data_IF_921077853466
#
_entry.id   IF_921077853466
#
_cell.length_a   1.000
_cell.length_b   1.000
_cell.length_c   1.000
_cell.angle_alpha   90.00
_cell.angle_beta   90.00
_cell.angle_gamma   90.00
#
_symmetry.space_group_name_H-M   'P 1'
#
loop_
_entity.id
_entity.type
_entity.pdbx_description
1 polymer ?
#
# COMPACT_ATOMS: atom_id res chain seq x y z
N UNK A 1 -10.51 -11.66 0.04
CA UNK A 1 -10.04 -11.59 1.33
C UNK A 1 -10.83 -10.56 2.40
N UNK A 2 -11.17 -11.16 3.44
CA UNK A 2 -12.91 -10.33 4.43
C UNK A 2 -11.66 -9.00 5.00
N UNK A 3 -11.49 -7.58 4.99
CA UNK A 3 -10.85 -6.96 5.48
C UNK A 3 -11.69 -6.55 6.70
N UNK A 4 -12.90 -6.92 7.03
CA UNK A 4 -13.00 -6.67 8.23
C UNK A 4 -12.83 -7.79 9.32
N UNK A 5 -12.08 -9.40 9.08
CA UNK A 5 -12.18 -10.27 9.84
C UNK A 5 -10.52 -9.84 9.59
N UNK A 6 -9.44 -9.34 8.58
CA UNK A 6 -8.03 -9.18 9.05
C UNK A 6 -8.09 -8.31 10.00
N UNK A 7 -8.72 -7.22 10.55
CA UNK A 7 -9.15 -6.33 11.41
C UNK A 7 -9.37 -6.79 12.85
N UNK A 8 -10.42 -7.48 12.55
CA UNK A 8 -10.54 -8.37 13.68
C UNK A 8 -9.37 -9.40 14.55
N UNK A 9 -8.70 -9.80 13.32
CA UNK A 9 -7.34 -10.13 13.89
C UNK A 9 -6.56 -9.13 14.37
N UNK A 10 -6.26 -8.22 14.33
CA UNK A 10 -5.20 -7.10 14.86
C UNK A 10 -5.57 -6.47 15.53
N UNK A 11 -6.76 -6.78 16.17
CA UNK A 11 -7.14 -6.35 17.51
C UNK A 11 -6.68 -7.43 19.06
N UNK A 12 -6.43 -8.33 18.32
CA UNK A 12 -5.91 -9.96 19.05
C UNK A 12 -4.51 -10.05 19.32
N UNK A 13 -3.91 -9.45 20.34
CA UNK A 13 -2.36 -10.06 19.93
C UNK A 13 -1.90 -11.12 19.75
N UNK A 14 -2.93 -11.99 20.41
CA UNK A 14 -2.85 -13.48 19.80
C UNK A 14 -2.03 -13.80 18.44
N UNK A 15 -2.95 -12.76 17.79
CA UNK A 15 -2.22 -13.08 16.19
C UNK A 15 -0.97 -12.39 15.38
N UNK A 16 -0.79 -11.93 16.48
CA UNK A 16 0.25 -11.07 16.35
C UNK A 16 1.71 -11.92 15.85
N UNK A 17 2.28 -13.16 16.42
CA UNK A 17 2.94 -14.25 16.47
C UNK A 17 2.65 -15.28 15.23
N UNK A 18 1.31 -15.15 14.69
CA UNK A 18 1.25 -15.82 13.33
C UNK A 18 1.72 -14.60 12.48
N UNK A 19 2.44 -15.16 10.91
CA UNK A 19 2.80 -14.15 9.76
C UNK A 19 1.85 -13.17 9.07
N UNK A 20 0.81 -12.50 9.65
CA UNK A 20 -0.16 -11.73 9.04
C UNK A 20 -0.15 -11.42 7.78
N UNK A 21 0.96 -11.41 7.10
CA UNK A 21 1.28 -11.12 5.92
C UNK A 21 1.88 -12.45 5.25
N UNK A 22 2.03 -13.42 4.20
CA UNK A 22 2.68 -14.27 3.90
C UNK A 22 4.24 -13.49 2.98
N UNK A 23 5.18 -14.58 2.84
CA UNK A 23 6.24 -14.14 2.19
C UNK A 23 5.89 -13.62 1.11
N UNK A 24 4.90 -13.81 -0.13
CA UNK A 24 4.83 -13.46 -1.42
C UNK A 24 4.56 -12.52 -1.42
N UNK A 25 3.00 -12.07 -0.19
CA UNK A 25 2.53 -10.27 0.17
C UNK A 25 3.77 -9.30 0.63
N UNK A 26 4.38 -9.85 0.77
CA UNK A 26 5.99 -9.20 2.17
C UNK A 26 7.03 -8.76 0.38
N UNK A 27 7.02 -9.93 -0.05
CA UNK A 27 7.85 -9.03 -1.27
C UNK A 27 7.59 -8.28 -2.07
N UNK A 28 5.86 -8.30 -2.22
CA UNK A 28 5.43 -7.46 -3.18
C UNK A 28 5.76 -5.82 -2.56
N UNK A 29 5.39 -6.07 -1.43
CA UNK A 29 5.63 -4.75 -0.62
C UNK A 29 6.83 -4.09 -0.67
N UNK A 30 7.94 -5.18 -1.33
CA UNK A 30 9.31 -4.14 -0.97
C UNK A 30 9.74 -4.00 -1.88
N UNK A 31 9.05 -4.76 -3.39
CA UNK A 31 9.94 -4.02 -4.73
C UNK A 31 9.74 -2.73 -5.01
N UNK A 32 10.48 -2.42 -5.96
CA UNK A 32 10.39 -1.06 -6.34
C UNK A 32 9.42 -0.79 -6.73
N UNK A 33 9.27 0.72 -7.06
CA UNK A 33 8.14 0.84 -7.85
C UNK A 33 8.17 0.46 -9.73
N UNK A 34 8.94 0.66 -10.43
CA UNK A 34 9.70 0.39 -11.27
C UNK A 34 9.24 -1.34 -11.89
N UNK A 35 9.77 -1.88 -10.85
CA UNK A 35 9.34 -3.55 -10.74
C UNK A 35 8.37 -3.66 -10.75
N UNK A 36 7.46 -3.11 -9.94
CA UNK A 36 6.12 -3.86 -9.75
C UNK A 36 5.36 -3.41 -10.80
N UNK A 37 5.32 -2.26 -11.39
CA UNK A 37 4.83 -1.33 -12.90
C UNK A 37 5.39 -2.65 -14.05
N UNK A 38 6.42 -2.78 -14.11
CA UNK A 38 7.31 -3.75 -14.62
C UNK A 38 5.70 -5.55 -14.28
N UNK A 39 6.27 -5.76 -14.05
CA UNK A 39 5.68 -7.06 -13.03
C UNK A 39 3.58 -6.75 -13.65
N UNK A 40 3.48 -6.11 -13.03
CA UNK A 40 1.91 -5.40 -13.46
C UNK A 40 0.95 -5.68 -14.87
N UNK A 41 2.30 -4.71 -15.95
CA UNK A 41 2.08 -4.92 -17.30
C UNK A 41 2.49 -5.97 -17.95
N UNK A 42 3.12 -6.93 -17.38
CA UNK A 42 3.47 -8.31 -18.34
C UNK A 42 2.96 -9.41 -17.24
N UNK A 43 1.52 -8.81 -16.43
CA UNK A 43 0.75 -9.79 -16.10
C UNK A 43 1.41 -10.92 -15.12
N UNK A 44 2.31 -10.25 -14.61
CA UNK A 44 3.61 -11.45 -13.75
C UNK A 44 2.87 -11.12 -11.87
N UNK A 45 2.64 -10.60 -11.98
CA UNK A 45 1.46 -10.05 -10.45
C UNK A 45 0.31 -9.91 -11.59
N UNK A 46 -0.71 -9.24 -10.54
CA UNK A 46 -1.87 -8.77 -10.85
C UNK A 46 -1.94 -7.56 -9.40
N UNK A 47 -2.99 -7.10 -10.20
CA UNK A 47 -3.59 -5.24 -9.42
C UNK A 47 -3.94 -6.04 -8.19
N UNK A 48 -5.05 -7.02 -7.90
CA UNK A 48 -5.86 -7.43 -6.80
C UNK A 48 -4.72 -7.78 -5.74
N UNK A 49 -3.75 -9.01 -6.48
CA UNK A 49 -3.08 -9.23 -5.39
C UNK A 49 -1.83 -8.55 -4.75
N UNK A 50 -1.34 -7.08 -5.54
CA UNK A 50 -0.60 -6.12 -5.20
C UNK A 50 -1.24 -4.76 -4.07
N UNK A 51 -2.26 -4.80 -4.24
CA UNK A 51 -3.42 -3.98 -3.54
C UNK A 51 -3.51 -4.54 -2.15
N UNK A 52 -3.75 -6.03 -2.34
CA UNK A 52 -3.80 -6.81 -1.23
C UNK A 52 -3.01 -6.78 -0.29
N UNK A 53 -2.01 -6.73 -0.62
CA UNK A 53 -0.65 -6.73 0.27
C UNK A 53 -0.14 -5.27 0.54
N UNK A 54 -0.66 -4.51 -0.09
CA UNK A 54 -0.34 -3.20 0.29
C UNK A 54 -1.64 -2.70 1.78
N UNK A 55 -2.52 -2.80 1.20
CA UNK A 55 -3.86 -2.27 2.21
C UNK A 55 -3.36 -3.82 3.41
N UNK A 56 -2.66 -5.28 3.25
CA UNK A 56 -2.90 -5.60 4.27
C UNK A 56 -1.11 -5.10 5.59
N UNK A 57 -0.60 -5.10 4.70
CA UNK A 57 1.15 -4.05 5.35
C UNK A 57 0.53 -2.98 6.12
N UNK A 58 -0.33 -2.03 5.50
CA UNK A 58 -0.71 -0.54 6.57
C UNK A 58 -1.75 -1.28 7.20
N UNK A 59 -2.57 -1.86 7.41
CA UNK A 59 -3.17 -2.50 8.99
C UNK A 59 -2.37 -2.91 9.97
N UNK A 60 -1.26 -3.77 9.41
CA UNK A 60 -0.08 -4.16 10.25
C UNK A 60 0.50 -2.53 11.04
N UNK A 61 0.96 -1.85 10.47
CA UNK A 61 1.57 -0.94 10.59
C UNK A 61 1.02 0.30 11.41
N UNK A 62 -0.51 0.52 10.89
CA UNK A 62 -1.27 1.13 11.74
C UNK A 62 -1.76 0.44 12.65
N UNK A 63 -1.64 -0.84 13.01
CA UNK A 63 -2.30 -1.15 14.73
C UNK A 63 -0.72 -1.01 15.50
N UNK A 64 0.58 -0.71 15.05
CA UNK A 64 1.70 -0.61 15.39
C UNK A 64 2.00 0.66 15.98
N UNK A 65 1.54 1.71 14.98
CA UNK A 65 1.48 2.94 15.40
C UNK A 65 0.62 4.11 15.02
N UNK A 66 0.57 5.43 15.63
CA UNK A 66 -0.71 6.37 15.61
C UNK A 66 -0.51 6.90 13.87
N UNK A 67 -0.82 5.86 12.53
CA UNK A 67 -1.53 6.35 10.91
C UNK A 67 -2.62 6.70 11.29
N UNK A 68 -3.06 7.66 10.67
CA UNK A 68 -4.42 7.88 10.57
C UNK A 68 -5.71 6.86 10.47
N UNK A 69 -6.71 6.44 10.41
CA UNK A 69 -7.47 5.64 10.35
C UNK A 69 -7.78 5.25 8.78
N UNK A 70 -7.96 3.91 9.00
CA UNK A 70 -8.43 3.25 7.54
C UNK A 70 -9.63 3.82 7.23
N UNK A 71 -10.00 4.56 5.69
CA UNK A 71 -10.67 4.86 5.15
C UNK A 71 -11.30 3.88 4.55
N UNK A 72 -11.99 2.84 4.92
CA UNK A 72 -13.08 1.94 4.19
C UNK A 72 -13.61 1.88 2.86
N UNK A 73 -13.72 3.35 2.41
CA UNK A 73 -14.16 3.79 1.16
C UNK A 73 -13.01 3.73 0.10
N UNK A 74 -12.02 4.10 0.27
CA UNK A 74 -10.29 3.82 -0.29
C UNK A 74 -9.90 2.82 -0.35
N UNK A 75 -10.32 1.49 0.65
CA UNK A 75 -10.18 0.46 0.28
C UNK A 75 -11.03 -0.41 -0.84
N UNK A 76 -12.02 0.21 -0.30
CA UNK A 76 -12.78 -0.69 -1.66
C UNK A 76 -12.77 -0.11 -2.88
N UNK A 77 -12.74 1.27 -3.41
CA UNK A 77 -12.48 2.02 -4.34
C UNK A 77 -10.99 1.70 -5.09
N UNK A 78 -9.87 1.55 -4.07
CA UNK A 78 -8.72 0.48 -4.65
C UNK A 78 -8.73 -0.91 -5.14
N UNK A 79 -9.85 -1.93 -4.41
CA UNK A 79 -9.97 -2.61 -4.65
C UNK A 79 -11.11 -3.27 -6.48
N UNK A 80 -11.68 -2.53 -5.85
CA UNK A 80 -12.52 -2.36 -7.54
C UNK A 80 -11.92 -1.75 -8.85
N UNK A 81 -11.17 -0.67 -8.42
CA UNK A 81 -10.02 -0.27 -9.48
C UNK A 81 -8.75 -1.62 -9.65
N UNK A 82 -8.35 -2.05 -8.74
CA UNK A 82 -7.76 -3.17 -9.38
C UNK A 82 -8.31 -4.06 -9.81
N UNK A 83 -9.54 -4.74 -9.82
CA UNK A 83 -10.30 -5.79 -10.73
C UNK A 83 -10.62 -5.44 -11.73
N UNK A 84 -11.02 -4.08 -11.58
CA UNK A 84 -11.10 -3.47 -13.38
C UNK A 84 -10.09 -3.69 -13.83
N UNK A 85 -8.66 -3.14 -13.35
CA UNK A 85 -7.62 -3.63 -14.52
C UNK A 85 -7.43 -5.09 -14.73
N UNK A 86 -7.39 -5.81 -13.82
CA UNK A 86 -6.92 -7.26 -13.93
C UNK A 86 -7.69 -7.69 -15.31
N UNK A 87 -9.19 -7.39 -15.05
CA UNK A 87 -10.18 -7.71 -16.17
C UNK A 87 -9.38 -6.87 -17.33
N UNK A 88 -9.16 -5.55 -17.26
CA UNK A 88 -9.23 -5.33 -18.86
C UNK A 88 -7.62 -6.16 -19.32
N UNK A 89 -6.30 -6.22 -18.61
CA UNK A 89 -5.05 -6.56 -18.60
C UNK A 89 -5.97 -8.09 -19.36
N UNK A 90 -6.38 -8.81 -19.17
CA UNK A 90 -7.26 -10.23 -19.26
C UNK A 90 -7.52 -10.27 -20.47
N UNK A 91 -8.87 -9.76 -20.80
CA UNK A 91 -9.58 -9.02 -22.27
C UNK A 91 -8.64 -8.81 -23.24
N UNK A 92 -7.59 -7.89 -23.08
CA UNK A 92 -7.00 -6.91 -24.43
C UNK A 92 -5.48 -7.36 -24.24
N UNK A 93 -5.07 -8.23 -23.44
CA UNK A 93 -3.18 -8.67 -23.12
C UNK A 93 -2.45 -7.77 -23.09
N UNK A 94 -3.09 -6.56 -22.60
CA UNK A 94 -2.67 -5.00 -22.18
C UNK A 94 -2.81 -4.05 -21.61
N UNK A 95 -1.60 -3.48 -21.00
CA UNK A 95 -1.76 -2.41 -19.85
C UNK A 95 -2.19 -1.63 -20.20
N UNK A 96 -3.20 -0.84 -19.67
CA UNK A 96 -3.79 0.04 -19.55
C UNK A 96 -3.27 1.21 -20.09
N UNK A 97 -2.08 1.53 -19.13
CA UNK A 97 -1.19 3.26 -19.18
C UNK A 97 0.04 2.51 -18.84
N UNK A 98 0.86 3.38 -18.51
CA UNK A 98 2.32 3.46 -17.84
C UNK A 98 2.32 2.88 -16.27
N UNK A 99 1.28 3.79 -15.72
CA UNK A 99 1.37 2.91 -14.30
C UNK A 99 0.18 2.03 -14.10
N UNK A 100 0.07 0.77 -14.94
CA UNK A 100 -0.99 -0.03 -14.74
C UNK A 100 -1.03 -0.38 -13.50
N UNK A 101 -1.75 -0.70 -12.95
CA UNK A 101 -1.77 -1.71 -11.52
C UNK A 101 -1.18 -0.96 -10.20
N UNK A 102 -0.22 -0.16 -10.13
CA UNK A 102 0.54 0.58 -9.47
C UNK A 102 -0.67 1.34 -8.19
N UNK A 103 -0.44 0.58 -6.89
CA UNK A 103 -0.74 1.88 -5.91
C UNK A 103 -0.04 2.50 -5.70
N UNK A 104 -0.20 3.72 -5.85
CA UNK A 104 0.15 5.23 -5.62
C UNK A 104 -0.52 6.26 -4.78
N UNK A 105 0.13 7.03 -3.80
CA UNK A 105 -1.13 8.07 -3.85
C UNK A 105 -0.76 9.27 -4.60
N UNK A 106 -1.62 10.28 -4.40
CA UNK A 106 -1.88 11.66 -5.07
C UNK A 106 -0.95 12.23 -5.03
N UNK A 107 -0.39 12.51 -4.33
CA UNK A 107 1.19 13.26 -3.61
C UNK A 107 2.02 12.73 -4.52
N UNK A 108 1.95 11.48 -4.12
CA UNK A 108 3.26 10.75 -5.08
C UNK A 108 3.27 10.35 -6.91
N UNK A 109 1.61 10.77 -6.80
CA UNK A 109 1.54 11.04 -8.08
C UNK A 109 1.90 12.11 -9.09
N UNK A 110 1.24 13.17 -8.40
CA UNK A 110 2.08 14.39 -8.53
C UNK A 110 3.57 14.64 -8.93
N UNK A 111 4.38 14.14 -7.73
CA UNK A 111 5.84 14.33 -7.60
C UNK A 111 6.19 13.63 -8.90
N UNK A 112 5.53 12.06 -9.25
CA UNK A 112 5.89 11.69 -10.54
C UNK A 112 5.25 12.35 -12.00
N UNK A 113 4.25 13.05 -11.86
CA UNK A 113 3.91 13.70 -13.02
C UNK A 113 4.96 15.06 -13.59
N UNK A 114 5.13 15.93 -12.20
CA UNK A 114 5.84 17.03 -12.49
C UNK A 114 7.05 16.52 -13.09
N UNK A 115 8.36 15.33 -12.60
CA UNK A 115 9.40 15.03 -13.06
C UNK A 115 9.47 14.52 -14.60
N UNK A 116 8.29 14.49 -15.18
CA UNK A 116 7.77 13.81 -16.43
C UNK A 116 7.26 14.87 -17.41
N UNK A 117 7.18 16.06 -16.87
CA UNK A 117 6.27 16.87 -17.90
C UNK A 117 5.28 16.67 -18.54
N UNK A 118 4.25 15.46 -17.24
CA UNK A 118 2.95 15.28 -17.56
C UNK A 118 1.78 15.89 -16.95
N UNK A 119 1.68 17.19 -16.52
CA UNK A 119 1.28 17.99 -15.82
C UNK A 119 -0.53 17.46 -16.01
N UNK A 120 -0.94 17.12 -17.09
CA UNK A 120 -2.63 17.50 -18.06
C UNK A 120 -2.76 15.89 -18.43
N UNK A 121 -2.28 14.72 -17.61
CA UNK A 121 -2.89 13.48 -18.04
C UNK A 121 -3.99 12.94 -17.30
N UNK A 122 -5.01 12.68 -17.69
CA UNK A 122 -6.33 12.02 -17.15
C UNK A 122 -5.97 10.78 -16.74
N UNK A 123 -6.13 11.04 -15.03
CA UNK A 123 -5.50 9.83 -14.56
C UNK A 123 -5.71 8.47 -14.97
N UNK A 124 -7.11 8.56 -15.44
CA UNK A 124 -7.66 7.39 -15.87
C UNK A 124 -6.93 6.50 -16.96
N UNK A 125 -5.78 7.58 -17.67
CA UNK A 125 -4.96 7.04 -18.85
C UNK A 125 -3.83 6.66 -18.66
N UNK A 126 -3.40 6.74 -16.98
CA UNK A 126 -2.13 6.77 -16.42
C UNK A 126 -2.67 4.90 -16.11
N UNK A 127 -3.84 4.50 -15.60
CA UNK A 127 -3.73 3.45 -15.03
C UNK A 127 -3.38 2.54 -13.57
N UNK A 128 -3.46 3.68 -12.81
CA UNK A 128 -2.89 3.71 -11.57
C UNK A 128 -3.90 3.06 -10.44
N UNK A 129 -3.53 3.13 -9.17
CA UNK A 129 -4.55 2.93 -8.28
C UNK A 129 -4.69 3.68 -7.40
N UNK A 130 -5.47 4.63 -7.22
CA UNK A 130 -5.36 5.66 -5.97
C UNK A 130 -5.13 4.91 -4.67
N UNK A 131 -4.22 4.98 -4.19
CA UNK A 131 -3.85 4.72 -2.60
C UNK A 131 -3.04 5.18 -1.53
N UNK A 132 -3.55 6.36 -0.70
CA UNK A 132 -2.72 6.97 0.09
C UNK A 132 -1.52 6.30 1.26
N UNK A 133 -1.82 5.20 1.36
CA UNK A 133 -1.43 4.33 2.39
C UNK A 133 -0.47 3.79 1.86
N UNK A 134 0.40 4.12 0.58
CA UNK A 134 1.42 3.36 -0.15
C UNK A 134 2.87 3.80 0.47
N UNK A 135 3.65 3.28 0.56
CA UNK A 135 4.81 3.16 1.20
C UNK A 135 5.88 2.98 0.49
N UNK A 136 5.69 3.81 -0.63
CA UNK A 136 6.86 3.73 -1.68
C UNK A 136 8.08 4.60 -1.33
N UNK A 137 9.08 4.23 -0.79
CA UNK A 137 10.52 4.98 -0.08
C UNK A 137 10.89 5.68 -1.11
N UNK A 138 11.24 5.33 -2.35
CA UNK A 138 11.95 5.59 -3.19
C UNK A 138 10.88 7.00 -4.28
N UNK A 139 9.71 6.93 -4.15
CA UNK A 139 8.89 8.26 -4.12
C UNK A 139 8.57 9.51 -3.08
N UNK A 140 9.10 9.08 -2.25
CA UNK A 140 8.93 10.58 -1.17
C UNK A 140 9.27 11.45 -1.67
N UNK A 141 8.25 12.51 -1.26
CA UNK A 141 9.19 13.97 -1.26
C UNK A 141 10.36 14.57 -0.54
N UNK A 142 11.40 15.15 -1.06
CA UNK A 142 12.16 15.89 -0.31
C UNK A 142 12.06 16.74 0.45
N UNK A 143 11.60 16.34 2.06
CA UNK A 143 11.15 16.93 3.17
C UNK A 143 11.50 18.62 2.90
N UNK A 144 10.60 19.32 3.00
CA UNK A 144 10.95 21.29 3.83
C UNK A 144 9.62 20.97 4.20
N UNK A 145 9.01 20.17 5.78
CA UNK A 145 7.92 20.82 6.10
C UNK A 145 6.80 20.16 6.70
N UNK A 146 6.74 18.71 7.19
CA UNK A 146 5.32 18.47 7.92
C UNK A 146 6.18 17.70 9.04
N UNK A 147 6.28 18.58 10.00
CA UNK A 147 6.59 18.51 11.61
C UNK A 147 5.08 17.39 11.64
N UNK A 148 4.52 16.44 11.45
CA UNK A 148 3.38 16.49 12.32
C UNK A 148 3.84 15.77 14.11
N UNK A 149 3.43 16.82 15.11
CA UNK A 149 3.46 16.35 16.28
C UNK A 149 2.48 15.55 16.91
N UNK A 150 3.95 14.65 16.99
CA UNK A 150 2.93 12.79 17.37
C UNK A 150 2.92 12.93 19.02
N UNK A 151 1.26 13.13 18.95
CA UNK A 151 0.33 12.87 20.19
C UNK A 151 0.54 11.39 20.71
N UNK A 152 1.58 10.43 21.38
CA UNK A 152 1.13 9.06 22.09
C UNK A 152 0.15 8.33 22.49
N UNK A 153 -0.83 7.71 22.09
CA UNK A 153 -1.07 7.34 22.80
C UNK A 153 -0.84 6.50 23.76
N UNK A 154 -1.50 6.14 24.50
CA UNK A 154 -0.75 5.42 25.52
C UNK A 154 -0.72 3.96 25.28
N UNK A 155 0.50 3.07 24.64
CA UNK A 155 1.17 2.59 23.97
C UNK A 155 0.34 1.12 24.99
N UNK A 156 -0.24 0.30 24.20
CA UNK A 156 -0.75 -1.16 24.32
C UNK A 156 0.70 -1.21 25.63
N UNK A 157 1.05 -1.72 26.79
CA UNK A 157 2.01 -1.84 27.91
C UNK A 157 2.63 -3.61 27.39
N UNK A 158 1.96 -3.81 26.71
CA UNK A 158 3.04 -5.30 26.16
C UNK A 158 3.89 -4.88 24.92
N UNK A 159 3.78 -4.09 23.96
CA UNK A 159 4.94 -4.01 22.90
C UNK A 159 6.42 -3.36 24.00
N UNK A 160 6.73 -2.48 24.92
CA UNK A 160 8.06 -2.73 25.38
C UNK A 160 8.86 -4.34 26.33
N UNK A 161 8.02 -5.47 26.55
CA UNK A 161 8.76 -6.27 27.16
C UNK A 161 8.99 -6.99 26.55
N UNK A 162 9.24 -7.22 25.21
CA UNK A 162 9.73 -7.75 23.76
C UNK A 162 11.18 -7.32 23.24
N UNK A 163 10.94 -5.79 23.37
CA UNK A 163 12.18 -4.90 23.22
C UNK A 163 12.98 -5.15 23.70
N UNK A 164 12.98 -5.40 25.02
CA UNK A 164 14.18 -4.92 25.83
C UNK A 164 14.66 -6.29 26.55
N UNK A 165 14.55 -7.56 26.27
CA UNK A 165 14.83 -8.41 26.65
C UNK A 165 15.79 -9.39 25.29
N UNK A 166 16.69 -8.93 24.38
CA UNK A 166 16.89 -9.47 23.07
C UNK A 166 18.51 -7.92 23.29
N UNK A 167 18.91 -7.84 24.17
CA UNK A 167 20.19 -6.88 24.42
C UNK A 167 20.91 -7.15 25.50
N UNK A 168 22.08 -7.61 26.05
CA UNK A 168 22.84 -8.33 26.76
C UNK A 168 22.66 -9.63 27.48
#
# INVERSE_FOLDING_TARGET
MDLKKFREYLIDDKYLNESLINEKEFNITVLPPNVLVTKLSTGKLTAVETVVAFIKKYLIVNNCIDLPPPLESEFNTALAMAGFLDCYFKSTGKALGPLHGLPISDDQLEIAQSRCNTSNYDTDVLGNIPLSIVFHATLKPNDHSETRTYQPKTPNILFRSLAINSGV
#
